data_IF_619094969213
#
_entry.id   IF_619094969213
#
_cell.length_a   1.000
_cell.length_b   1.000
_cell.length_c   1.000
_cell.angle_alpha   90.00
_cell.angle_beta   90.00
_cell.angle_gamma   90.00
#
_symmetry.space_group_name_H-M   'P 1'
#
loop_
_entity.id
_entity.type
_entity.pdbx_description
1 polymer ?
#
# COMPACT_ATOMS: atom_id res chain seq x y z
N UNK A 1 25.97 -9.85 16.68
CA UNK A 1 26.51 -8.37 16.77
C UNK A 1 25.06 -7.73 17.77
N UNK A 2 25.38 -7.96 18.92
CA UNK A 2 24.84 -7.34 20.02
C UNK A 2 24.81 -5.95 20.18
N UNK A 3 23.66 -5.16 20.05
CA UNK A 3 23.31 -3.74 19.65
C UNK A 3 24.08 -2.84 20.94
N UNK A 4 24.34 -1.78 20.68
CA UNK A 4 24.43 -0.85 21.60
C UNK A 4 22.88 -0.48 22.09
N UNK A 5 22.55 -0.71 23.21
CA UNK A 5 21.13 -0.73 23.45
C UNK A 5 21.05 1.23 24.23
N UNK A 6 20.52 1.53 23.71
CA UNK A 6 20.07 2.97 24.53
C UNK A 6 19.47 2.62 26.00
N UNK A 7 20.04 3.33 26.79
CA UNK A 7 19.39 3.93 27.91
C UNK A 7 17.75 3.78 28.43
N UNK A 8 17.17 4.41 27.15
CA UNK A 8 16.20 4.32 27.00
C UNK A 8 15.28 2.77 26.81
N UNK A 9 16.03 2.11 25.82
CA UNK A 9 15.39 0.63 25.86
C UNK A 9 16.14 -0.28 26.46
N UNK A 10 17.25 -0.26 27.78
CA UNK A 10 17.22 -0.80 28.98
C UNK A 10 15.54 -0.34 29.65
N UNK A 11 15.63 0.94 29.83
CA UNK A 11 14.84 1.19 31.23
C UNK A 11 13.55 0.57 30.41
N UNK A 12 13.21 0.46 28.90
CA UNK A 12 11.68 -0.03 28.71
C UNK A 12 11.54 -1.25 28.90
N UNK A 13 12.66 -2.30 28.53
CA UNK A 13 12.53 -3.60 28.74
C UNK A 13 12.97 -4.03 30.25
N UNK A 14 13.56 -3.45 30.90
CA UNK A 14 13.78 -3.51 32.57
C UNK A 14 12.03 -3.31 33.40
N UNK A 15 11.39 -2.83 33.01
CA UNK A 15 9.91 -1.92 33.24
C UNK A 15 9.30 -3.12 32.73
N UNK A 16 8.82 -3.82 31.48
CA UNK A 16 8.56 -4.65 30.77
C UNK A 16 8.83 -6.08 31.79
N UNK A 17 9.99 -6.19 31.75
CA UNK A 17 10.33 -7.93 33.31
C UNK A 17 9.20 -8.13 34.20
N UNK A 18 9.50 -6.34 34.72
CA UNK A 18 8.69 -6.51 35.95
C UNK A 18 7.15 -6.66 35.68
N UNK A 19 6.83 -6.66 34.76
CA UNK A 19 4.77 -6.74 34.92
C UNK A 19 4.46 -7.91 35.21
N UNK A 20 3.20 -8.17 35.32
CA UNK A 20 2.37 -9.42 35.17
C UNK A 20 2.62 -10.00 33.80
N UNK A 21 2.29 -11.57 33.60
CA UNK A 21 1.93 -11.94 32.44
C UNK A 21 0.99 -11.47 31.74
N UNK A 22 -0.43 -11.13 32.25
CA UNK A 22 -1.37 -11.04 31.60
C UNK A 22 -0.96 -9.28 31.31
N UNK A 23 -0.15 -8.55 32.17
CA UNK A 23 0.18 -6.98 31.56
C UNK A 23 0.92 -6.82 30.40
N UNK A 24 1.58 -8.34 30.13
CA UNK A 24 3.35 -8.53 29.29
C UNK A 24 1.93 -8.32 28.03
N UNK A 25 1.11 -9.40 27.80
CA UNK A 25 0.39 -9.86 26.77
C UNK A 25 -0.68 -8.75 26.40
N UNK A 26 -1.28 -7.60 27.04
CA UNK A 26 -1.92 -6.60 26.94
C UNK A 26 -1.05 -5.51 26.45
N UNK A 27 0.08 -5.08 26.71
CA UNK A 27 1.16 -4.01 26.02
C UNK A 27 1.45 -4.81 24.46
N UNK A 28 2.10 -6.10 24.62
CA UNK A 28 2.19 -6.85 23.66
C UNK A 28 1.19 -6.83 22.45
N UNK A 29 -0.26 -6.95 22.67
CA UNK A 29 -1.34 -6.59 22.16
C UNK A 29 -1.49 -5.52 21.16
N UNK A 30 -1.49 -4.16 22.47
CA UNK A 30 -1.34 -2.48 22.12
C UNK A 30 -0.11 -2.16 20.92
N UNK A 31 1.23 -2.78 21.30
CA UNK A 31 2.27 -2.38 20.51
C UNK A 31 1.88 -3.25 19.03
N UNK A 32 0.92 -3.78 18.82
CA UNK A 32 1.07 -4.65 17.58
C UNK A 32 -0.21 -4.13 16.69
N UNK A 33 -1.61 -3.57 17.66
CA UNK A 33 -1.98 -2.88 17.31
C UNK A 33 -1.50 -1.47 16.52
N UNK A 34 -0.77 -0.91 17.57
CA UNK A 34 -0.39 0.32 17.11
C UNK A 34 0.62 0.52 15.85
N UNK A 35 1.42 -0.62 15.88
CA UNK A 35 2.64 -0.75 14.75
C UNK A 35 1.72 -1.28 13.57
N UNK A 36 0.48 -2.01 13.70
CA UNK A 36 0.20 -2.49 12.43
C UNK A 36 -0.73 -1.59 11.53
N UNK A 37 -1.30 -0.60 12.83
CA UNK A 37 -1.79 1.07 12.48
C UNK A 37 -0.91 1.90 11.49
N UNK A 38 0.42 1.87 11.93
CA UNK A 38 1.42 3.04 11.39
C UNK A 38 2.08 2.20 10.07
N UNK A 39 2.30 0.85 10.14
CA UNK A 39 2.36 0.03 8.75
C UNK A 39 1.23 0.30 7.93
N UNK A 40 0.35 0.46 7.98
CA UNK A 40 -1.52 0.49 6.89
C UNK A 40 -0.69 2.04 6.62
N UNK A 41 -0.62 3.15 7.38
CA UNK A 41 -0.32 4.47 7.49
C UNK A 41 0.59 4.78 6.21
N UNK A 42 1.98 4.54 6.77
CA UNK A 42 3.17 4.58 5.37
C UNK A 42 2.63 3.63 4.45
N UNK A 43 2.31 2.67 4.23
CA UNK A 43 1.73 1.63 2.78
C UNK A 43 0.72 2.41 2.31
N UNK A 44 -0.04 3.23 2.68
CA UNK A 44 -0.79 4.39 2.04
C UNK A 44 -0.03 5.19 1.36
N UNK A 45 0.66 5.67 2.26
CA UNK A 45 1.62 6.93 2.05
C UNK A 45 2.23 6.58 0.99
N UNK A 46 2.98 5.34 0.68
CA UNK A 46 3.54 5.21 0.11
C UNK A 46 3.34 5.20 -1.52
N UNK A 47 2.24 4.74 -1.52
CA UNK A 47 1.00 4.09 -2.45
C UNK A 47 0.23 5.24 -3.19
N UNK A 48 0.09 5.96 -2.44
CA UNK A 48 -0.82 6.99 -3.12
C UNK A 48 -0.41 8.01 -3.35
N UNK A 49 1.43 8.79 -2.85
CA UNK A 49 1.77 9.92 -3.00
C UNK A 49 2.54 9.42 -3.96
N UNK A 50 2.68 7.81 -4.69
CA UNK A 50 3.50 8.16 -5.78
C UNK A 50 3.10 8.57 -6.93
N UNK A 51 4.34 9.74 -7.17
CA UNK A 51 4.31 10.57 -8.39
C UNK A 51 4.32 9.36 -9.70
N UNK A 52 5.02 8.12 -9.30
CA UNK A 52 5.10 7.46 -10.65
C UNK A 52 3.37 6.37 -10.55
N UNK A 53 3.05 6.27 -9.64
CA UNK A 53 1.67 5.06 -9.95
C UNK A 53 0.75 6.16 -10.34
N UNK A 54 0.95 7.34 -9.79
CA UNK A 54 -0.20 8.11 -10.12
C UNK A 54 -0.02 8.88 -11.59
N UNK A 55 1.24 9.45 -12.00
CA UNK A 55 1.54 10.07 -12.99
C UNK A 55 1.24 8.62 -14.37
N UNK A 56 1.38 7.76 -14.00
CA UNK A 56 1.18 6.43 -15.01
C UNK A 56 0.38 5.89 -15.62
N UNK A 57 -0.96 5.79 -14.06
CA UNK A 57 -2.05 5.80 -14.50
C UNK A 57 -2.69 6.84 -15.45
N UNK A 58 -2.20 7.58 -14.70
CA UNK A 58 -3.13 8.99 -15.95
C UNK A 58 -2.09 9.27 -17.68
N UNK A 59 -0.61 9.05 -17.74
CA UNK A 59 -0.90 8.79 -18.72
C UNK A 59 -1.41 7.27 -19.45
N UNK A 60 -1.72 5.80 -18.86
CA UNK A 60 -2.56 5.36 -19.81
C UNK A 60 -3.69 5.75 -20.17
N UNK A 61 -4.93 6.92 -19.23
CA UNK A 61 -5.99 7.59 -19.78
C UNK A 61 -5.50 8.37 -20.74
N UNK A 62 -4.49 8.97 -21.23
CA UNK A 62 -3.92 9.80 -22.59
C UNK A 62 -3.58 8.78 -23.16
N UNK A 63 -2.88 8.06 -23.26
CA UNK A 63 -2.97 7.12 -24.08
C UNK A 63 -3.75 6.47 -24.54
N UNK A 64 -5.14 6.46 -24.42
CA UNK A 64 -6.30 5.71 -24.65
C UNK A 64 -7.03 6.96 -25.80
N UNK A 65 -6.83 8.19 -25.38
CA UNK A 65 -7.50 9.15 -26.19
C UNK A 65 -6.57 9.52 -27.65
N UNK A 66 -5.17 8.66 -27.98
CA UNK A 66 -4.87 8.85 -29.25
C UNK A 66 -5.37 7.54 -29.98
N UNK A 67 -5.79 7.71 -31.19
CA UNK A 67 -6.19 6.95 -32.34
C UNK A 67 -4.72 6.19 -32.24
N UNK A 68 -3.38 6.52 -32.52
CA UNK A 68 -1.87 6.03 -33.14
C UNK A 68 -1.51 5.23 -31.96
N UNK A 69 -2.05 5.32 -30.90
CA UNK A 69 -1.21 4.35 -29.54
C UNK A 69 -1.95 3.11 -29.15
N UNK A 70 -0.83 2.34 -30.11
CA UNK A 70 -0.75 0.66 -29.77
C UNK A 70 -1.29 0.15 -28.43
N UNK A 71 -1.58 -1.09 -28.56
CA UNK A 71 -2.30 -1.85 -27.42
C UNK A 71 -1.33 -2.13 -26.67
N UNK A 72 0.05 -2.59 -27.36
CA UNK A 72 1.28 -3.00 -27.01
C UNK A 72 2.16 -1.91 -26.22
N UNK A 73 1.76 -0.53 -26.50
CA UNK A 73 2.12 0.26 -25.69
C UNK A 73 1.51 0.97 -24.67
N UNK A 74 0.49 0.55 -24.58
CA UNK A 74 -0.49 0.35 -23.39
C UNK A 74 -0.13 -0.80 -22.20
N UNK A 75 0.04 -1.70 -22.62
CA UNK A 75 0.06 -2.77 -22.04
C UNK A 75 1.63 -2.32 -21.16
N UNK A 76 3.29 -2.16 -22.44
CA UNK A 76 4.14 -1.78 -21.70
C UNK A 76 3.97 -0.62 -20.42
N UNK A 77 3.26 0.67 -21.03
CA UNK A 77 2.97 1.21 -19.38
C UNK A 77 2.33 0.65 -18.46
N UNK A 78 1.40 -0.42 -18.36
CA UNK A 78 0.57 -1.02 -17.80
C UNK A 78 1.89 -1.88 -16.71
N UNK A 79 2.83 -2.15 -18.00
CA UNK A 79 3.46 -3.54 -16.61
C UNK A 79 4.30 -2.35 -15.36
N UNK A 80 4.97 -0.80 -16.64
CA UNK A 80 5.64 -0.27 -15.67
C UNK A 80 4.88 0.11 -14.40
N UNK A 81 4.03 0.69 -14.48
CA UNK A 81 3.10 0.88 -13.12
C UNK A 81 2.74 -0.02 -12.45
N UNK A 82 2.49 -1.13 -12.74
CA UNK A 82 2.21 -2.56 -11.73
C UNK A 82 3.34 -2.78 -11.11
N UNK A 83 4.67 -3.09 -11.90
CA UNK A 83 6.18 -2.98 -11.41
C UNK A 83 6.69 -2.00 -10.30
N UNK A 84 6.23 -0.50 -10.39
CA UNK A 84 6.15 0.15 -9.41
C UNK A 84 5.56 -0.03 -8.12
N UNK A 85 4.36 -0.16 -8.11
CA UNK A 85 3.18 -0.51 -7.07
C UNK A 85 3.63 -1.36 -6.26
N UNK A 86 3.85 -3.16 -6.99
CA UNK A 86 4.00 -4.36 -6.22
C UNK A 86 5.69 -3.46 -5.52
N UNK A 87 6.98 -3.02 -6.12
CA UNK A 87 7.88 -2.74 -5.26
C UNK A 87 7.71 -1.70 -4.06
N UNK A 88 7.55 -0.76 -4.64
CA UNK A 88 6.70 -0.17 -3.09
C UNK A 88 5.87 -0.51 -2.29
N UNK A 89 4.49 -1.38 -2.37
CA UNK A 89 4.32 -2.34 -1.38
C UNK A 89 5.16 -3.29 -0.59
N UNK A 90 6.31 -4.15 -1.85
CA UNK A 90 6.87 -4.88 -0.83
C UNK A 90 8.03 -4.37 0.11
N UNK A 91 8.44 -3.11 -0.76
CA UNK A 91 9.19 -1.98 0.33
C UNK A 91 9.07 -2.22 1.51
N UNK A 92 7.94 -1.74 1.96
CA UNK A 92 7.43 -1.29 2.98
C UNK A 92 6.47 -2.38 3.92
N UNK A 93 6.21 -3.54 3.26
CA UNK A 93 6.33 -4.56 4.16
C UNK A 93 7.22 -5.06 4.71
N UNK A 94 8.20 -5.50 4.11
CA UNK A 94 10.05 -5.80 4.49
C UNK A 94 10.76 -5.03 6.12
N UNK A 95 9.66 -3.33 6.10
CA UNK A 95 10.19 -3.01 6.77
C UNK A 95 9.28 -3.81 8.57
N UNK A 96 8.61 -4.36 8.10
CA UNK A 96 7.43 -4.97 9.44
C UNK A 96 7.85 -6.49 9.48
N UNK A 97 7.87 -7.05 8.52
CA UNK A 97 7.96 -8.60 8.22
C UNK A 97 9.34 -8.99 9.31
N UNK A 98 8.45 -9.75 10.40
CA UNK A 98 9.04 -10.34 11.43
C UNK A 98 9.07 -9.74 12.83
N UNK A 99 8.05 -8.78 12.53
CA UNK A 99 8.02 -8.10 13.83
C UNK A 99 6.01 -8.27 14.39
N UNK A 100 5.38 -8.25 12.85
CA UNK A 100 4.19 -8.02 12.76
C UNK A 100 3.57 -9.77 12.61
N UNK A 101 3.34 -10.38 13.60
CA UNK A 101 2.86 -11.24 13.12
C UNK A 101 1.59 -11.55 12.18
N UNK A 102 0.62 -10.26 12.28
CA UNK A 102 -0.70 -9.86 11.20
C UNK A 102 -0.62 -9.77 9.64
N UNK A 103 0.86 -9.05 9.51
CA UNK A 103 0.83 -8.21 7.99
C UNK A 103 -0.33 -9.12 6.89
N UNK A 104 -0.16 -10.34 7.59
CA UNK A 104 -1.12 -11.35 6.19
C UNK A 104 -2.41 -10.83 6.03
N UNK A 105 -3.09 -10.41 7.36
CA UNK A 105 -4.71 -10.54 7.78
C UNK A 105 -5.78 -9.09 6.58
N UNK A 106 -5.46 -8.58 5.92
CA UNK A 106 -6.44 -7.74 5.02
C UNK A 106 -5.79 -6.76 4.92
N UNK A 107 -5.08 -6.84 3.47
CA UNK A 107 -3.89 -5.99 2.75
C UNK A 107 -5.28 -5.83 1.05
N UNK A 108 -6.15 -5.23 1.78
CA UNK A 108 -7.45 -4.53 0.97
C UNK A 108 -6.57 -3.47 0.01
N UNK A 109 -5.32 -3.24 0.27
CA UNK A 109 -4.98 -2.01 -0.81
C UNK A 109 -4.66 -3.49 -2.12
N UNK A 110 -4.06 -4.26 -1.46
CA UNK A 110 -2.87 -5.28 -2.38
C UNK A 110 -4.25 -5.69 -2.93
N UNK A 111 -5.20 -6.31 -2.74
CA UNK A 111 -6.35 -6.78 -3.19
C UNK A 111 -7.26 -6.06 -4.78
N UNK A 112 -6.75 -4.42 -4.46
CA UNK A 112 -7.55 -3.54 -4.95
C UNK A 112 -6.59 -3.15 -5.97
N UNK A 113 -5.44 -3.54 -5.63
CA UNK A 113 -3.95 -3.07 -6.92
C UNK A 113 -4.38 -4.69 -7.85
N UNK A 114 -4.44 -5.50 -7.36
CA UNK A 114 -4.82 -6.85 -8.18
C UNK A 114 -5.30 -6.62 -9.09
N UNK A 115 -7.08 -6.28 -8.81
CA UNK A 115 -7.93 -6.57 -9.10
C UNK A 115 -8.15 -5.26 -10.15
N UNK A 116 -7.61 -3.67 -9.38
CA UNK A 116 -7.44 -3.05 -10.85
C UNK A 116 -6.45 -2.96 -12.07
N UNK A 117 -4.86 -3.91 -11.74
CA UNK A 117 -4.17 -3.75 -12.64
C UNK A 117 -5.21 -5.53 -13.56
N UNK A 118 -5.58 -6.17 -13.15
CA UNK A 118 -6.26 -7.21 -13.79
C UNK A 118 -7.53 -7.08 -14.79
N UNK A 119 -8.18 -5.99 -14.30
CA UNK A 119 -9.57 -5.40 -15.24
C UNK A 119 -8.65 -4.33 -16.26
N UNK A 120 -7.69 -3.63 -16.21
CA UNK A 120 -6.99 -2.88 -17.21
C UNK A 120 -6.56 -3.81 -18.44
N UNK A 121 -5.70 -4.91 -18.05
CA UNK A 121 -4.98 -5.98 -18.86
C UNK A 121 -6.06 -6.71 -19.72
N UNK A 122 -7.21 -7.40 -18.80
CA UNK A 122 -8.27 -7.59 -19.65
C UNK A 122 -8.74 -6.82 -20.69
N UNK A 123 -8.79 -5.65 -20.46
CA UNK A 123 -9.42 -4.38 -21.49
C UNK A 123 -8.87 -4.07 -22.17
N UNK A 124 -6.84 -4.42 -22.36
CA UNK A 124 -5.92 -3.83 -23.29
C UNK A 124 -6.38 -5.25 -24.26
N UNK A 125 -6.34 -6.56 -23.82
CA UNK A 125 -6.20 -7.46 -24.23
C UNK A 125 -7.75 -7.49 -25.17
N UNK A 126 -8.97 -6.83 -24.84
CA UNK A 126 -9.66 -7.08 -25.45
C UNK A 126 -9.47 -5.84 -26.71
N UNK A 127 -8.77 -5.14 -26.97
CA UNK A 127 -8.50 -4.16 -27.56
C UNK A 127 -9.60 -3.09 -27.72
N UNK A 128 -10.01 -2.34 -26.54
CA UNK A 128 -11.22 -1.67 -26.08
C UNK A 128 -10.19 -0.60 -25.24
N UNK A 129 -9.71 0.44 -26.74
CA UNK A 129 -9.26 1.70 -25.48
C UNK A 129 -10.67 2.36 -24.67
N UNK A 130 -11.34 2.41 -24.98
CA UNK A 130 -12.58 2.79 -24.32
C UNK A 130 -12.50 2.49 -22.78
N UNK A 131 -12.66 0.85 -22.98
CA UNK A 131 -12.92 0.06 -21.77
C UNK A 131 -11.59 0.13 -20.90
N UNK A 132 -10.32 0.40 -21.45
CA UNK A 132 -8.72 0.40 -20.92
C UNK A 132 -9.44 1.92 -20.28
N UNK A 133 -8.97 3.01 -20.79
CA UNK A 133 -9.51 3.84 -20.33
C UNK A 133 -10.40 4.36 -19.02
N UNK A 134 -11.71 3.42 -18.76
CA UNK A 134 -12.60 3.72 -18.02
C UNK A 134 -11.99 3.12 -16.79
N UNK A 135 -11.88 1.99 -16.94
CA UNK A 135 -10.71 0.75 -15.88
C UNK A 135 -9.90 1.30 -15.42
N UNK A 136 -9.04 2.25 -16.14
CA UNK A 136 -7.98 2.89 -15.14
C UNK A 136 -8.60 4.30 -14.66
N UNK A 137 -9.50 5.22 -15.17
CA UNK A 137 -10.08 5.81 -14.41
C UNK A 137 -10.99 5.26 -12.94
N UNK A 138 -11.47 4.55 -12.83
CA UNK A 138 -12.43 3.30 -12.04
C UNK A 138 -11.04 3.21 -11.12
N UNK A 139 -10.02 2.63 -11.48
CA UNK A 139 -8.64 2.42 -10.48
C UNK A 139 -8.18 3.78 -9.56
N UNK A 140 -7.88 4.51 -10.41
CA UNK A 140 -7.64 5.73 -9.96
C UNK A 140 -8.42 6.09 -8.51
N UNK A 141 -9.78 6.50 -9.38
CA UNK A 141 -10.89 6.87 -8.19
C UNK A 141 -11.20 5.77 -6.69
N UNK A 142 -10.91 4.61 -7.26
CA UNK A 142 -10.42 3.64 -6.00
C UNK A 142 -9.63 4.03 -5.01
N UNK A 143 -8.29 4.41 -5.95
CA UNK A 143 -7.32 4.69 -5.14
C UNK A 143 -7.02 5.64 -4.11
N UNK A 144 -8.11 7.02 -4.91
CA UNK A 144 -8.51 8.41 -4.26
C UNK A 144 -9.23 8.10 -3.14
N UNK A 145 -10.19 7.13 -3.01
CA UNK A 145 -11.27 6.90 -2.54
C UNK A 145 -10.72 6.21 -0.95
N UNK A 146 -9.09 5.53 -1.27
CA UNK A 146 -8.90 5.25 -0.45
C UNK A 146 -8.01 5.87 0.25
N UNK A 147 -7.14 7.00 -0.05
CA UNK A 147 -6.27 8.04 0.26
C UNK A 147 -7.34 9.13 1.50
N UNK A 148 -8.52 9.17 1.13
CA UNK A 148 -9.50 9.93 1.77
C UNK A 148 -10.24 9.41 2.91
N UNK A 149 -10.28 8.02 2.79
CA UNK A 149 -10.49 7.06 4.11
C UNK A 149 -9.40 7.28 5.58
N UNK A 150 -8.07 7.31 4.82
CA UNK A 150 -6.97 7.54 5.53
C UNK A 150 -6.65 8.60 6.44
N UNK A 151 -7.84 9.68 5.47
CA UNK A 151 -7.76 11.27 6.31
C UNK A 151 -8.36 11.41 7.13
N UNK A 152 -9.88 10.72 6.61
CA UNK A 152 -10.95 11.33 7.74
C UNK A 152 -10.22 10.43 9.11
N UNK A 153 -9.67 9.44 9.19
CA UNK A 153 -9.20 8.62 10.50
C UNK A 153 -7.87 9.60 10.93
N UNK A 154 -7.64 11.03 10.92
CA UNK A 154 -6.64 11.29 10.83
C UNK A 154 -7.14 12.64 12.28
N UNK A 155 -8.94 13.13 12.01
CA UNK A 155 -9.25 14.11 12.49
C UNK A 155 -10.20 13.43 13.72
N UNK A 156 -9.79 12.00 14.49
CA UNK A 156 -9.67 11.64 15.37
C UNK A 156 -8.77 11.16 16.88
N UNK A 157 -8.22 12.19 17.12
CA UNK A 157 -7.29 12.76 18.72
C UNK A 157 -7.24 13.30 19.39
N UNK A 158 -8.81 13.25 19.90
CA UNK A 158 -8.86 14.35 21.08
C UNK A 158 -8.20 13.74 22.24
#
# INVERSE_FOLDING_TARGET
MFLEMSAQEIALLSKFNLLHPQTKQEIQEYMNYTLFRQYQRELYNALLASAAISNGLNQIVRMCEREETDAEEILTKLKQVKFYFYQTYERVKTKYEGVLVAIHAEDSLLDLGRIGFENILEAIYSNDKQQVRRETEEFIGMLRKLANRGDKRRIVAV
#
